data_IF_478764846600
#
_entry.id   IF_478764846600
#
_cell.length_a   1.000
_cell.length_b   1.000
_cell.length_c   1.000
_cell.angle_alpha   90.00
_cell.angle_beta   90.00
_cell.angle_gamma   90.00
#
_symmetry.space_group_name_H-M   'P 1'
#
loop_
_entity.id
_entity.type
_entity.pdbx_description
1 polymer ?
#
# COMPACT_ATOMS: atom_id res chain seq x y z
N UNK A 1 -30.01 18.22 -6.38
CA UNK A 1 -29.23 19.21 -7.06
C UNK A 1 -30.27 20.53 -6.83
N UNK A 2 -29.70 21.50 -7.36
CA UNK A 2 -30.84 22.87 -7.08
C UNK A 2 -31.45 22.15 -8.50
N UNK A 3 -32.67 23.00 -8.42
CA UNK A 3 -33.89 22.97 -9.51
C UNK A 3 -34.17 21.80 -9.98
N UNK A 4 -34.43 20.56 -8.90
CA UNK A 4 -34.94 19.21 -8.83
C UNK A 4 -35.83 19.28 -8.36
N UNK A 5 -36.17 20.20 -7.49
CA UNK A 5 -37.52 20.66 -6.03
C UNK A 5 -37.97 21.78 -6.81
N UNK A 6 -39.49 22.00 -6.72
CA UNK A 6 -40.16 23.18 -6.73
C UNK A 6 -40.65 23.42 -5.56
N UNK A 7 -40.73 24.78 -4.72
CA UNK A 7 -41.47 25.45 -3.89
C UNK A 7 -42.90 25.84 -3.80
N UNK A 8 -43.90 25.42 -3.72
CA UNK A 8 -44.63 25.31 -3.94
C UNK A 8 -45.09 26.40 -3.37
N UNK A 9 -44.22 27.13 -2.50
CA UNK A 9 -44.91 28.56 -1.07
C UNK A 9 -45.94 28.33 -0.13
N UNK A 10 -46.17 28.58 0.37
CA UNK A 10 -46.88 28.59 1.82
C UNK A 10 -46.34 27.93 2.70
N UNK A 11 -45.24 27.60 2.70
CA UNK A 11 -44.93 26.62 3.79
C UNK A 11 -45.06 24.86 3.57
N UNK A 12 -45.22 24.79 2.62
CA UNK A 12 -45.69 23.14 2.23
C UNK A 12 -44.30 22.33 1.83
N UNK A 13 -44.01 21.33 1.66
CA UNK A 13 -42.67 20.81 1.87
C UNK A 13 -42.46 20.79 -0.17
N UNK A 14 -41.15 21.00 -0.21
CA UNK A 14 -40.85 20.91 -1.53
C UNK A 14 -41.08 19.76 -2.57
N UNK A 15 -41.86 20.12 -3.77
CA UNK A 15 -42.03 19.00 -4.45
C UNK A 15 -41.27 18.71 -5.40
N UNK A 16 -40.99 17.37 -6.05
CA UNK A 16 -39.91 17.25 -6.74
C UNK A 16 -40.92 17.47 -8.10
N UNK A 17 -39.63 18.02 -9.12
CA UNK A 17 -40.14 18.49 -10.07
C UNK A 17 -40.06 17.49 -11.22
N UNK A 18 -39.55 15.99 -11.28
CA UNK A 18 -39.10 15.50 -12.06
C UNK A 18 -39.75 13.95 -11.67
N UNK A 19 -40.36 13.05 -12.25
CA UNK A 19 -40.69 11.95 -11.43
C UNK A 19 -39.70 10.94 -12.21
N UNK A 20 -38.56 10.16 -11.27
CA UNK A 20 -37.52 9.30 -11.45
C UNK A 20 -36.85 10.72 -12.14
N UNK A 21 -35.86 11.56 -11.69
CA UNK A 21 -34.68 11.83 -12.31
C UNK A 21 -33.58 11.12 -12.41
N UNK A 22 -32.52 11.30 -13.00
CA UNK A 22 -31.34 10.89 -13.47
C UNK A 22 -30.53 12.22 -13.83
N UNK A 23 -29.00 11.71 -13.58
CA UNK A 23 -28.28 12.52 -13.79
C UNK A 23 -26.46 11.65 -13.96
N UNK A 24 -26.47 11.64 -15.16
CA UNK A 24 -25.27 11.53 -16.02
C UNK A 24 -24.36 11.68 -15.01
N UNK A 25 -23.15 10.30 -14.59
CA UNK A 25 -22.43 10.75 -13.75
C UNK A 25 -21.12 10.72 -15.02
N UNK A 26 -20.35 12.01 -14.11
CA UNK A 26 -19.17 12.63 -14.70
C UNK A 26 -17.99 11.89 -14.29
N UNK A 27 -17.89 11.45 -13.34
CA UNK A 27 -16.77 10.65 -12.87
C UNK A 27 -16.70 9.09 -12.19
N UNK A 28 -15.94 8.83 -11.88
CA UNK A 28 -16.15 7.71 -11.59
C UNK A 28 -16.77 7.08 -10.12
N UNK A 29 -17.84 5.98 -9.60
CA UNK A 29 -18.39 6.11 -8.38
C UNK A 29 -17.51 4.82 -7.46
N UNK A 30 -17.15 5.48 -6.40
CA UNK A 30 -17.13 4.38 -5.45
C UNK A 30 -18.00 3.20 -5.71
N UNK A 31 -17.51 1.77 -5.79
CA UNK A 31 -18.51 0.62 -5.89
C UNK A 31 -18.93 0.56 -7.08
N UNK A 32 -18.31 0.95 -8.28
CA UNK A 32 -18.97 0.73 -9.42
C UNK A 32 -17.73 -0.25 -10.19
N UNK A 33 -18.47 -1.65 -10.64
CA UNK A 33 -17.69 -2.70 -11.01
C UNK A 33 -16.28 -2.45 -12.16
N UNK A 34 -16.61 -1.36 -12.47
CA UNK A 34 -15.31 -1.01 -13.28
C UNK A 34 -14.61 0.60 -13.12
N UNK A 35 -14.79 0.67 -11.76
CA UNK A 35 -14.19 2.05 -11.16
C UNK A 35 -12.66 1.94 -10.99
N UNK A 36 -12.38 0.64 -10.42
CA UNK A 36 -10.99 0.55 -10.43
C UNK A 36 -9.92 0.48 -11.58
N UNK A 37 -10.85 -0.12 -12.35
CA UNK A 37 -9.85 -0.30 -13.97
C UNK A 37 -9.80 1.61 -14.60
N UNK A 38 -11.00 1.93 -14.20
CA UNK A 38 -10.98 3.69 -14.87
C UNK A 38 -9.29 4.16 -13.71
N UNK A 39 -9.84 4.36 -12.28
CA UNK A 39 -8.70 4.53 -11.88
C UNK A 39 -7.30 4.52 -12.04
N UNK A 40 -7.35 3.11 -12.32
CA UNK A 40 -5.63 2.64 -12.80
C UNK A 40 -5.23 3.26 -14.05
N UNK A 41 -6.63 3.06 -14.90
CA UNK A 41 -5.95 3.52 -16.84
C UNK A 41 -5.81 5.34 -16.04
N UNK A 42 -6.69 5.79 -15.36
CA UNK A 42 -6.13 7.48 -15.03
C UNK A 42 -5.04 7.47 -14.40
N UNK A 43 -4.51 6.55 -13.33
CA UNK A 43 -3.45 6.94 -12.47
C UNK A 43 -2.15 6.32 -13.39
N UNK A 44 -1.95 5.51 -14.38
CA UNK A 44 -0.88 5.08 -15.21
C UNK A 44 -0.58 6.20 -15.84
N UNK A 45 -2.12 7.00 -16.56
CA UNK A 45 -1.53 7.95 -17.70
C UNK A 45 -1.17 9.29 -17.11
N UNK A 46 -1.33 9.98 -16.16
CA UNK A 46 -0.98 10.24 -15.55
C UNK A 46 0.60 10.36 -14.94
N UNK A 47 0.58 9.30 -14.41
CA UNK A 47 2.15 8.96 -14.11
C UNK A 47 2.89 9.16 -15.04
N UNK A 48 2.87 8.54 -16.25
CA UNK A 48 3.39 8.50 -17.60
C UNK A 48 3.77 10.12 -18.14
N UNK A 49 3.13 10.94 -18.05
CA UNK A 49 3.09 12.26 -18.27
C UNK A 49 4.54 12.91 -17.55
N UNK A 50 4.33 12.28 -16.27
CA UNK A 50 5.75 12.67 -15.22
C UNK A 50 6.96 11.98 -15.55
N UNK A 51 7.21 11.25 -16.44
CA UNK A 51 8.50 10.36 -16.97
C UNK A 51 8.07 9.16 -15.73
N UNK A 52 7.20 8.86 -14.79
CA UNK A 52 7.03 7.74 -13.99
C UNK A 52 6.81 6.70 -15.03
N UNK A 53 7.30 5.70 -15.24
CA UNK A 53 7.20 4.71 -16.70
C UNK A 53 6.76 3.57 -15.51
N UNK A 54 5.87 2.32 -16.00
CA UNK A 54 5.84 1.61 -15.55
C UNK A 54 6.83 0.55 -15.60
N UNK A 55 7.34 -0.25 -14.17
CA UNK A 55 8.22 -1.30 -14.37
C UNK A 55 7.92 -3.09 -14.71
N UNK A 56 8.51 -3.26 -16.10
CA UNK A 56 7.69 -4.85 -16.77
C UNK A 56 8.08 -6.21 -15.36
N UNK A 57 6.32 -6.32 -15.75
CA UNK A 57 6.44 -7.80 -14.82
C UNK A 57 6.36 -7.24 -13.09
N UNK A 58 6.00 -5.89 -12.67
CA UNK A 58 5.69 -5.40 -11.60
C UNK A 58 4.33 -4.40 -11.23
N UNK A 59 3.29 -4.90 -11.20
CA UNK A 59 2.50 -4.36 -11.54
C UNK A 59 1.75 -3.48 -10.45
N UNK A 60 1.48 -2.23 -10.88
CA UNK A 60 1.50 -0.98 -9.90
C UNK A 60 2.83 -0.35 -9.40
N UNK A 61 3.88 -0.86 -10.18
CA UNK A 61 4.97 -0.45 -9.97
C UNK A 61 5.85 0.83 -10.93
N UNK A 62 6.23 1.64 -10.47
CA UNK A 62 6.46 2.72 -11.44
C UNK A 62 8.20 2.91 -11.07
N UNK A 63 9.20 3.67 -12.26
CA UNK A 63 10.20 4.26 -11.78
C UNK A 63 10.13 5.36 -12.38
N UNK A 64 10.64 6.30 -11.80
CA UNK A 64 11.36 7.64 -12.83
C UNK A 64 13.13 7.58 -12.76
N UNK A 65 13.42 7.49 -14.37
CA UNK A 65 15.00 7.45 -14.33
C UNK A 65 15.47 8.49 -13.61
N UNK A 66 15.39 9.70 -14.61
CA UNK A 66 16.31 11.25 -14.04
C UNK A 66 16.11 11.28 -12.96
N UNK A 67 15.25 11.33 -11.32
CA UNK A 67 15.13 11.04 -10.18
C UNK A 67 15.68 10.19 -9.44
N UNK A 68 15.61 9.06 -10.16
CA UNK A 68 16.34 7.77 -9.63
C UNK A 68 14.67 7.43 -8.03
N UNK A 69 13.36 7.64 -8.70
CA UNK A 69 12.60 7.36 -7.98
C UNK A 69 11.99 6.24 -8.08
N UNK A 70 11.62 5.55 -7.14
CA UNK A 70 10.65 4.02 -7.22
C UNK A 70 9.27 4.65 -6.90
N UNK A 71 7.92 4.05 -6.78
CA UNK A 71 6.67 4.66 -6.93
C UNK A 71 6.03 3.36 -6.99
N UNK A 72 5.72 2.84 -5.55
CA UNK A 72 4.29 1.95 -5.44
C UNK A 72 2.89 2.50 -5.60
N UNK A 73 1.85 2.38 -6.24
CA UNK A 73 0.92 2.32 -6.25
C UNK A 73 -0.12 1.41 -5.54
N UNK A 74 -1.09 1.48 -4.80
CA UNK A 74 -1.90 0.59 -4.09
C UNK A 74 -3.28 1.20 -3.92
N UNK A 75 -4.39 1.36 -4.76
CA UNK A 75 -5.21 1.73 -5.10
C UNK A 75 -5.14 3.59 -4.98
N UNK A 76 -5.33 4.17 -3.36
CA UNK A 76 -5.13 5.59 -3.16
C UNK A 76 -3.66 5.71 -2.32
N UNK A 77 -2.88 4.86 -1.95
CA UNK A 77 -1.86 4.34 -0.67
C UNK A 77 -0.69 4.50 -2.28
N UNK A 78 0.12 5.91 -2.50
CA UNK A 78 0.98 6.24 -2.41
C UNK A 78 2.46 5.53 -1.78
N UNK A 79 3.46 5.35 -2.49
CA UNK A 79 4.65 4.91 -1.59
C UNK A 79 5.62 5.76 -2.47
N UNK A 80 6.70 6.37 -2.11
CA UNK A 80 7.81 7.06 -2.65
C UNK A 80 8.98 6.67 -2.19
N UNK A 81 9.53 6.18 -3.17
CA UNK A 81 11.50 5.50 -2.65
C UNK A 81 12.73 6.05 -3.15
N UNK A 82 13.70 6.57 -3.31
CA UNK A 82 14.49 7.25 -3.56
C UNK A 82 15.45 8.03 -2.47
N UNK A 83 16.27 8.75 -3.48
CA UNK A 83 17.35 9.99 -2.86
C UNK A 83 16.51 10.58 -2.30
N UNK A 84 16.86 11.53 -0.72
CA UNK A 84 16.17 12.06 0.11
C UNK A 84 16.03 13.42 -1.13
N UNK A 85 17.36 14.17 -1.36
CA UNK A 85 16.76 15.22 -2.40
C UNK A 85 15.46 15.03 -3.88
N UNK A 86 15.54 14.25 -3.66
CA UNK A 86 14.69 13.85 -4.98
C UNK A 86 13.10 13.53 -4.89
N UNK A 87 12.35 13.41 -3.08
CA UNK A 87 11.43 13.43 -2.98
C UNK A 87 10.51 13.89 -3.00
N UNK A 88 11.11 15.46 -2.83
CA UNK A 88 10.10 16.71 -3.02
C UNK A 88 9.73 17.11 -4.34
N UNK A 89 10.57 16.75 -5.45
CA UNK A 89 10.21 17.29 -6.36
C UNK A 89 9.41 15.95 -7.34
N UNK A 90 9.57 14.45 -6.55
CA UNK A 90 8.85 13.85 -7.25
C UNK A 90 7.10 13.97 -6.86
N UNK A 91 6.91 13.96 -5.77
CA UNK A 91 5.51 14.41 -5.15
C UNK A 91 4.84 15.60 -5.88
N UNK A 92 6.18 16.49 -5.82
CA UNK A 92 5.64 17.65 -6.56
C UNK A 92 4.78 17.30 -8.33
N UNK A 93 5.83 16.30 -9.02
CA UNK A 93 5.34 16.15 -10.11
C UNK A 93 4.22 15.37 -9.93
N UNK A 94 3.65 14.26 -9.07
CA UNK A 94 2.89 13.56 -8.93
C UNK A 94 1.23 14.33 -8.97
N UNK A 95 1.57 15.25 -8.28
CA UNK A 95 0.41 16.14 -7.84
C UNK A 95 -0.07 17.03 -8.49
N UNK A 96 0.68 17.16 -9.70
CA UNK A 96 0.42 17.97 -10.44
C UNK A 96 -0.87 17.36 -11.16
N UNK A 97 -1.01 15.68 -11.50
CA UNK A 97 -1.91 15.21 -12.41
C UNK A 97 -2.81 14.71 -11.42
N UNK A 98 -2.68 14.07 -10.22
CA UNK A 98 -3.45 13.29 -9.14
C UNK A 98 -3.49 13.88 -7.66
N UNK A 99 -4.98 14.60 -7.52
CA UNK A 99 -5.06 14.94 -6.21
C UNK A 99 -4.25 14.21 -4.82
N UNK A 100 -3.46 14.59 -4.31
CA UNK A 100 -2.84 13.82 -2.99
C UNK A 100 -2.74 14.78 -1.57
N UNK A 101 -3.00 14.46 -0.33
CA UNK A 101 -2.47 14.86 0.47
C UNK A 101 -1.49 15.07 0.60
N UNK A 102 -0.65 15.88 1.66
CA UNK A 102 0.67 15.97 2.17
C UNK A 102 1.18 15.14 2.16
N UNK A 103 2.62 14.72 1.52
CA UNK A 103 3.45 13.98 2.01
C UNK A 103 3.61 13.76 3.15
N UNK A 104 3.50 12.22 4.25
CA UNK A 104 3.89 12.28 5.05
C UNK A 104 5.10 11.56 5.42
N UNK A 105 6.00 11.14 6.07
CA UNK A 105 7.27 10.08 6.75
C UNK A 105 6.60 8.52 6.46
N UNK A 106 6.80 7.62 5.89
CA UNK A 106 6.26 6.03 5.93
C UNK A 106 6.48 5.54 8.06
N UNK A 107 5.31 6.02 8.23
CA UNK A 107 5.47 5.48 9.83
C UNK A 107 4.24 4.00 9.48
N UNK A 108 3.53 3.98 8.85
CA UNK A 108 1.95 3.05 8.66
C UNK A 108 1.85 2.67 7.21
N UNK A 109 1.34 1.83 6.97
CA UNK A 109 1.42 1.30 5.46
C UNK A 109 0.47 0.02 5.52
N UNK A 110 -0.56 0.01 4.59
CA UNK A 110 -1.53 -1.07 4.71
C UNK A 110 -1.33 -1.40 5.86
N UNK A 111 -1.74 -1.03 7.50
CA UNK A 111 -2.56 -1.57 8.30
C UNK A 111 -1.46 -1.74 9.34
N UNK A 112 -0.24 -1.64 8.62
CA UNK A 112 1.31 -2.03 9.47
C UNK A 112 2.17 -1.28 9.73
N UNK A 113 2.34 -1.17 11.41
CA UNK A 113 3.41 -0.41 11.80
C UNK A 113 5.05 -0.49 11.25
N UNK A 114 5.36 0.42 10.74
CA UNK A 114 6.81 0.11 10.32
C UNK A 114 7.91 0.16 11.57
N UNK A 115 8.67 -0.18 11.97
CA UNK A 115 9.91 -0.14 13.12
C UNK A 115 10.92 -0.36 12.13
N UNK A 116 12.12 0.64 12.30
CA UNK A 116 13.57 1.01 12.51
C UNK A 116 13.89 -0.27 13.23
N UNK A 117 14.64 -0.64 12.71
CA UNK A 117 15.87 -1.04 14.42
C UNK A 117 17.58 -1.72 13.50
N UNK A 118 17.99 -2.52 14.10
CA UNK A 118 19.32 -3.03 13.85
C UNK A 118 19.89 -4.24 14.32
N UNK A 119 19.92 -5.30 13.69
CA UNK A 119 20.19 -6.25 14.02
C UNK A 119 21.79 -7.03 13.90
N UNK A 120 22.61 -8.33 14.39
CA UNK A 120 23.93 -8.44 14.50
C UNK A 120 23.86 -9.19 13.03
N UNK A 121 24.97 -9.08 12.21
CA UNK A 121 25.26 -9.61 10.82
C UNK A 121 24.65 -11.28 11.18
N UNK A 122 25.22 -12.07 12.05
CA UNK A 122 24.85 -13.23 12.23
C UNK A 122 23.73 -13.60 12.50
N UNK A 123 23.09 -12.64 13.19
CA UNK A 123 21.62 -13.17 13.39
C UNK A 123 20.52 -12.68 11.97
N UNK A 124 20.61 -11.39 11.11
CA UNK A 124 20.62 -11.27 9.70
C UNK A 124 21.01 -12.53 9.34
N UNK A 125 21.96 -12.82 9.11
CA UNK A 125 22.00 -14.40 8.44
C UNK A 125 21.65 -15.36 8.25
N UNK A 126 21.38 -16.09 9.73
CA UNK A 126 20.21 -17.39 9.81
C UNK A 126 18.85 -16.60 9.94
N UNK A 127 18.05 -15.54 9.31
CA UNK A 127 17.10 -15.11 9.61
C UNK A 127 16.63 -15.14 7.82
N UNK A 128 17.97 -14.80 6.79
CA UNK A 128 18.03 -15.05 4.92
C UNK A 128 18.43 -16.23 4.50
N UNK A 129 18.94 -17.00 5.53
CA UNK A 129 19.35 -18.19 5.18
C UNK A 129 17.88 -18.94 5.19
N UNK A 130 16.94 -18.65 6.58
CA UNK A 130 15.60 -19.38 6.17
C UNK A 130 14.61 -18.85 5.79
N UNK A 131 14.43 -17.86 5.16
CA UNK A 131 14.19 -17.45 4.15
C UNK A 131 14.20 -17.83 3.05
N UNK A 132 15.25 -18.24 2.78
CA UNK A 132 15.99 -18.49 1.25
C UNK A 132 15.31 -20.06 1.33
N UNK A 133 15.72 -21.06 2.61
CA UNK A 133 14.99 -22.43 2.46
C UNK A 133 13.68 -22.38 2.21
N UNK A 134 13.00 -21.66 3.06
CA UNK A 134 11.40 -21.47 2.67
C UNK A 134 11.02 -21.40 1.38
N UNK A 135 11.55 -19.81 0.49
CA UNK A 135 11.31 -19.73 -1.03
C UNK A 135 11.89 -21.04 -1.67
N UNK A 136 12.25 -21.83 -1.55
CA UNK A 136 13.45 -22.73 -2.12
C UNK A 136 12.15 -23.87 -2.57
N UNK A 137 11.67 -24.45 -0.81
CA UNK A 137 10.77 -25.44 -0.90
C UNK A 137 9.26 -24.58 -1.45
N UNK A 138 8.92 -23.59 -1.43
CA UNK A 138 7.54 -23.10 -2.20
C UNK A 138 7.74 -23.09 -3.57
N UNK A 139 8.70 -23.11 -3.98
CA UNK A 139 8.93 -22.96 -5.55
C UNK A 139 9.96 -23.59 -6.59
N UNK A 140 10.00 -24.75 -6.64
CA UNK A 140 10.74 -25.36 -7.17
C UNK A 140 10.41 -25.06 -9.00
N UNK A 141 9.41 -24.69 -9.48
CA UNK A 141 9.05 -24.18 -10.55
C UNK A 141 8.37 -22.58 -10.74
N UNK A 142 8.80 -21.68 -9.81
CA UNK A 142 8.04 -20.43 -10.01
C UNK A 142 9.32 -19.53 -10.58
N UNK A 143 9.15 -19.19 -11.76
CA UNK A 143 9.60 -17.83 -12.23
C UNK A 143 10.33 -16.80 -11.01
N UNK A 144 10.15 -16.07 -10.59
CA UNK A 144 10.28 -15.20 -9.33
C UNK A 144 11.22 -15.56 -8.23
N UNK A 145 10.95 -17.14 -7.70
CA UNK A 145 12.34 -17.66 -7.25
C UNK A 145 13.88 -17.74 -7.90
N UNK A 146 13.37 -18.51 -8.84
CA UNK A 146 14.61 -18.50 -9.87
C UNK A 146 15.56 -17.09 -10.13
N UNK A 147 14.73 -16.21 -10.05
CA UNK A 147 14.46 -14.72 -10.11
C UNK A 147 15.45 -13.93 -9.22
N UNK A 148 14.63 -14.10 -8.42
CA UNK A 148 15.21 -13.89 -6.95
C UNK A 148 16.64 -14.48 -5.99
N UNK A 149 17.03 -15.71 -6.74
CA UNK A 149 17.94 -16.51 -6.26
C UNK A 149 19.02 -16.36 -7.38
N UNK A 150 19.08 -15.91 -8.78
CA UNK A 150 19.89 -15.15 -9.71
C UNK A 150 20.40 -14.04 -9.39
N UNK A 151 19.77 -13.17 -8.66
CA UNK A 151 19.79 -11.99 -8.17
C UNK A 151 20.78 -11.83 -7.03
N UNK A 152 20.60 -12.82 -6.15
CA UNK A 152 21.51 -13.16 -5.10
C UNK A 152 22.72 -13.58 -5.46
N UNK A 153 23.56 -14.06 -6.34
CA UNK A 153 24.54 -14.29 -7.02
C UNK A 153 25.50 -13.09 -7.54
N UNK A 154 24.90 -12.11 -7.42
CA UNK A 154 25.60 -10.42 -7.99
C UNK A 154 25.52 -9.61 -6.81
N UNK A 155 25.69 -10.04 -5.90
CA UNK A 155 25.37 -9.38 -4.51
C UNK A 155 27.25 -9.59 -4.16
N UNK A 156 27.75 -10.07 -4.59
CA UNK A 156 29.40 -10.60 -4.24
C UNK A 156 29.92 -9.44 -4.58
N UNK A 157 30.25 -8.26 -3.96
CA UNK A 157 31.68 -7.70 -3.26
C UNK A 157 31.22 -6.67 -3.01
N UNK A 158 31.05 -6.34 -1.54
CA UNK A 158 30.91 -5.59 -0.40
C UNK A 158 32.51 -5.03 -0.86
N UNK A 159 33.09 -3.44 -1.04
CA UNK A 159 34.23 -2.59 -0.96
C UNK A 159 34.61 -2.89 0.31
N UNK A 160 35.63 -3.58 0.59
CA UNK A 160 36.46 -3.40 1.52
C UNK A 160 36.37 -2.49 2.19
N UNK A 161 36.13 -1.89 3.42
CA UNK A 161 36.12 -1.03 3.78
C UNK A 161 35.12 -0.51 5.13
N UNK A 162 35.40 -1.23 6.15
CA UNK A 162 34.53 -1.39 7.39
C UNK A 162 33.59 -2.47 7.38
N UNK A 163 33.72 -3.20 8.20
CA UNK A 163 32.99 -4.70 8.91
C UNK A 163 31.94 -3.75 9.63
N UNK A 164 30.95 -3.50 9.66
CA UNK A 164 29.74 -3.13 10.35
C UNK A 164 29.18 -4.66 10.74
N UNK A 165 29.18 -5.10 12.05
CA UNK A 165 29.08 -5.85 12.43
C UNK A 165 27.29 -5.72 13.05
N UNK A 166 26.27 -5.21 12.53
CA UNK A 166 25.27 -5.07 12.44
C UNK A 166 24.25 -4.46 10.95
N UNK A 167 23.56 -4.98 10.68
CA UNK A 167 22.80 -4.73 9.68
C UNK A 167 21.20 -3.31 10.09
N UNK A 168 20.60 -2.71 9.33
CA UNK A 168 19.59 -1.87 9.15
C UNK A 168 18.60 -3.25 8.72
N UNK A 169 17.54 -2.93 9.92
CA UNK A 169 16.33 -3.65 9.60
C UNK A 169 15.27 -2.61 9.87
N UNK A 170 14.12 -3.24 8.65
CA UNK A 170 12.84 -2.87 9.09
C UNK A 170 11.93 -4.34 9.27
N UNK A 171 10.88 -3.63 10.31
CA UNK A 171 9.72 -4.63 10.82
C UNK A 171 8.72 -3.99 10.40
N UNK A 172 7.43 -4.97 10.10
CA UNK A 172 5.94 -4.26 9.66
C UNK A 172 5.42 -5.35 10.87
N UNK A 173 4.55 -4.44 11.76
CA UNK A 173 3.79 -5.32 12.50
C UNK A 173 2.71 -5.04 12.46
N UNK A 174 1.59 -5.86 12.63
CA UNK A 174 0.03 -5.45 12.51
C UNK A 174 -0.80 -5.52 14.20
N UNK A 175 0.34 -5.54 15.42
CA UNK A 175 -0.39 -5.99 16.49
C UNK A 175 -0.86 -4.73 16.89
N UNK A 176 -0.95 -3.55 16.69
CA UNK A 176 -1.83 -2.35 16.78
C UNK A 176 -2.57 -2.06 16.18
N UNK A 177 -3.07 -3.24 15.30
CA UNK A 177 -4.32 -3.42 14.09
C UNK A 177 -4.81 -4.30 14.75
N UNK A 178 -4.68 -5.28 15.04
CA UNK A 178 -5.28 -6.87 15.96
C UNK A 178 -5.25 -6.10 17.19
N UNK A 179 -5.19 -5.37 18.06
CA UNK A 179 -5.34 -4.83 19.34
C UNK A 179 -6.61 -4.31 19.08
N UNK A 180 -6.47 -3.35 17.61
CA UNK A 180 -8.28 -2.44 17.58
C UNK A 180 -9.18 -3.44 17.20
N UNK A 181 -9.15 -4.38 16.39
CA UNK A 181 -10.09 -5.21 16.40
C UNK A 181 -10.36 -6.01 17.24
N UNK A 182 -9.96 -6.74 18.64
CA UNK A 182 -10.11 -7.01 19.76
C UNK A 182 -10.88 -6.10 20.40
N UNK A 183 -10.32 -4.59 20.73
CA UNK A 183 -10.99 -3.59 21.43
C UNK A 183 -12.53 -3.43 21.02
N UNK A 184 -12.32 -3.61 19.77
CA UNK A 184 -13.85 -3.02 19.09
C UNK A 184 -14.81 -4.21 19.25
N UNK A 185 -14.23 -5.52 19.07
CA UNK A 185 -14.56 -6.62 19.59
C UNK A 185 -15.49 -6.99 20.76
N UNK A 186 -14.49 -6.41 21.91
CA UNK A 186 -15.30 -6.29 23.66
C UNK A 186 -16.05 -5.21 23.40
N UNK A 187 -15.97 -4.28 22.48
CA UNK A 187 -17.22 -2.44 22.71
C UNK A 187 -18.15 -3.13 22.36
N UNK A 188 -18.49 -4.01 21.12
CA UNK A 188 -19.96 -4.51 20.46
C UNK A 188 -20.38 -5.31 21.24
N UNK A 189 -19.59 -6.21 22.08
CA UNK A 189 -20.34 -7.82 22.69
C UNK A 189 -20.75 -7.84 23.86
N UNK A 190 -20.00 -6.48 24.39
CA UNK A 190 -20.18 -6.29 25.86
C UNK A 190 -19.14 -7.41 26.76
N UNK A 191 -18.57 -7.97 26.52
CA UNK A 191 -17.63 -9.21 26.72
C UNK A 191 -16.58 -8.31 27.66
N UNK A 192 -15.86 -8.93 28.18
CA UNK A 192 -14.49 -8.51 29.27
C UNK A 192 -13.26 -9.45 28.47
N UNK A 193 -11.75 -8.86 28.19
CA UNK A 193 -10.66 -9.69 27.72
C UNK A 193 -10.46 -10.86 28.20
N UNK A 194 -10.76 -11.27 29.95
CA UNK A 194 -10.46 -12.32 30.51
C UNK A 194 -11.56 -13.90 29.92
N UNK A 195 -12.45 -13.05 29.30
CA UNK A 195 -13.85 -13.81 28.75
C UNK A 195 -13.17 -14.70 27.24
N UNK A 196 -11.97 -13.74 26.66
CA UNK A 196 -11.92 -14.49 25.46
C UNK A 196 -10.26 -15.73 25.65
N UNK A 197 -10.91 -16.54 25.12
CA UNK A 197 -10.14 -18.28 24.97
C UNK A 197 -9.05 -17.92 23.83
N UNK A 198 -7.67 -17.98 24.21
CA UNK A 198 -6.63 -18.21 23.50
C UNK A 198 -6.73 -19.21 22.64
N UNK A 199 -6.72 -18.63 21.00
CA UNK A 199 -6.66 -19.59 20.10
C UNK A 199 -5.05 -19.86 19.23
N UNK A 200 -4.57 -21.16 19.27
CA UNK A 200 -2.85 -21.21 18.70
C UNK A 200 -3.11 -20.46 17.29
N UNK A 201 -4.14 -20.56 16.47
CA UNK A 201 -4.07 -20.14 15.16
C UNK A 201 -5.42 -19.34 14.37
N UNK A 202 -6.12 -19.03 13.76
CA UNK A 202 -7.19 -18.88 13.00
C UNK A 202 -7.42 -19.75 12.05
N UNK A 203 -6.22 -20.73 11.84
CA UNK A 203 -6.05 -21.94 11.18
C UNK A 203 -5.77 -23.04 11.50
N UNK A 204 -6.42 -23.31 12.04
CA UNK A 204 -6.64 -24.80 12.72
C UNK A 204 -6.34 -26.21 11.95
N UNK A 205 -5.49 -26.87 11.37
CA UNK A 205 -5.54 -28.04 10.57
C UNK A 205 -6.67 -28.80 11.16
N UNK A 206 -7.91 -28.51 10.17
CA UNK A 206 -8.83 -29.53 9.93
C UNK A 206 -8.18 -31.32 9.99
#
# INVERSE_FOLDING_TARGET
PAGWFIDPGGGRPLQPKYRRPVCRLRLALYGHPHSGVFWEKHCNKSLARQDFLPIPGLEQCFYHRKLKLFLIVYVDDFKLVGPKQNLKEGWRLISKEINLDEPTPLQKYLGCDRNKGTMPIEQARKHYERFTGIVAQLSENSPTAKAMMAADHRQGETPAGQRHNTVNTMSYSMDGFAMQCVERYLELSGEDLSQLKPAPTPTLDD
#
